data_IF_489785122979
#
_entry.id   IF_489785122979
#
_cell.length_a   1.000
_cell.length_b   1.000
_cell.length_c   1.000
_cell.angle_alpha   90.00
_cell.angle_beta   90.00
_cell.angle_gamma   90.00
#
_symmetry.space_group_name_H-M   'P 1'
#
loop_
_entity.id
_entity.type
_entity.pdbx_description
1 polymer ?
#
# COMPACT_ATOMS: atom_id res chain seq x y z
N UNK A 1 -1.23 -4.16 -2.05
CA UNK A 1 -1.65 -4.78 -3.31
C UNK A 1 -2.91 -4.80 -3.25
N UNK A 2 -3.61 -5.47 -2.58
CA UNK A 2 -5.27 -5.43 -2.52
C UNK A 2 -5.54 -4.22 -2.64
N UNK A 3 -5.40 -3.04 -1.62
CA UNK A 3 -5.28 -1.77 -1.60
C UNK A 3 -5.57 -0.93 -2.52
N UNK A 4 -4.21 -1.25 -3.69
CA UNK A 4 -3.79 -0.36 -4.73
C UNK A 4 -5.19 -0.16 -5.85
N UNK A 5 -5.05 -1.36 -6.07
CA UNK A 5 -6.46 -1.63 -7.15
C UNK A 5 -7.64 -1.74 -6.41
N UNK A 6 -7.97 -2.12 -5.46
CA UNK A 6 -9.72 -0.86 -4.75
C UNK A 6 -9.35 0.12 -5.08
N UNK A 7 -8.60 0.84 -4.43
CA UNK A 7 -8.69 2.31 -4.53
C UNK A 7 -9.19 2.64 -5.67
N UNK A 8 -8.78 1.98 -6.67
CA UNK A 8 -8.69 2.83 -7.97
C UNK A 8 -10.30 2.52 -8.88
N UNK A 9 -10.56 1.42 -7.81
CA UNK A 9 -12.28 0.73 -8.37
C UNK A 9 -13.04 1.95 -7.02
N UNK A 10 -12.49 2.54 -6.43
CA UNK A 10 -13.74 3.66 -5.36
C UNK A 10 -13.18 4.47 -6.40
N UNK A 11 -11.80 4.99 -6.76
CA UNK A 11 -12.29 6.54 -7.51
C UNK A 11 -12.97 6.42 -8.53
N UNK A 12 -13.32 5.32 -9.28
CA UNK A 12 -14.21 5.37 -10.63
C UNK A 12 -15.64 5.09 -10.22
N UNK A 13 -15.83 4.77 -9.13
CA UNK A 13 -17.58 4.63 -8.15
C UNK A 13 -17.27 6.08 -7.69
N UNK A 14 -16.82 6.71 -7.43
CA UNK A 14 -16.51 8.18 -7.04
C UNK A 14 -17.13 9.46 -8.20
N UNK A 15 -16.13 8.79 -9.39
CA UNK A 15 -16.62 9.72 -10.62
C UNK A 15 -16.39 8.92 -12.13
N UNK A 16 -18.10 8.31 -12.17
CA UNK A 16 -18.17 7.06 -13.29
C UNK A 16 -18.17 7.41 -14.32
N UNK A 17 -18.35 9.04 -14.81
CA UNK A 17 -18.26 9.68 -15.85
C UNK A 17 -16.48 10.17 -16.13
N UNK A 18 -15.60 9.64 -15.28
CA UNK A 18 -14.26 10.15 -15.93
C UNK A 18 -13.78 9.18 -15.15
N UNK A 19 -12.16 8.40 -15.51
CA UNK A 19 -11.16 7.73 -15.03
C UNK A 19 -9.83 8.64 -14.48
N UNK A 20 -10.46 10.10 -14.55
CA UNK A 20 -9.26 11.11 -13.84
C UNK A 20 -9.25 10.43 -12.66
N UNK A 21 -9.86 10.55 -11.51
CA UNK A 21 -9.36 10.20 -9.91
C UNK A 21 -9.01 8.97 -10.44
N UNK A 22 -8.66 7.89 -10.71
CA UNK A 22 -8.48 6.71 -10.69
C UNK A 22 -6.89 7.11 -11.23
N UNK A 23 -6.78 7.77 -12.75
CA UNK A 23 -5.29 7.90 -13.09
C UNK A 23 -4.69 9.24 -12.19
N UNK A 24 -5.33 9.75 -11.88
CA UNK A 24 -4.32 11.07 -10.64
C UNK A 24 -3.50 9.14 -9.87
N UNK A 25 -4.24 8.93 -9.63
CA UNK A 25 -3.62 7.91 -8.00
C UNK A 25 -2.91 7.26 -8.24
N UNK A 26 -3.27 6.68 -9.41
CA UNK A 26 -1.80 6.11 -10.03
C UNK A 26 -0.60 6.83 -10.63
N UNK A 27 -1.00 7.74 -10.89
CA UNK A 27 0.49 8.56 -11.42
C UNK A 27 1.65 9.38 -9.99
N UNK A 28 0.62 9.38 -9.35
CA UNK A 28 1.08 9.75 -7.93
C UNK A 28 1.47 9.13 -7.52
N UNK A 29 0.81 6.98 -7.33
CA UNK A 29 1.91 6.27 -6.62
C UNK A 29 3.05 5.65 -7.15
N UNK A 30 2.84 5.51 -8.64
CA UNK A 30 3.89 5.56 -10.04
C UNK A 30 5.16 6.91 -9.73
N UNK A 31 4.63 7.59 -9.60
CA UNK A 31 5.72 9.64 -10.09
C UNK A 31 6.55 9.61 -8.73
N UNK A 32 5.65 9.14 -7.25
CA UNK A 32 6.34 9.10 -6.12
C UNK A 32 7.44 8.14 -5.96
N UNK A 33 6.89 7.22 -6.30
CA UNK A 33 8.22 5.71 -6.66
C UNK A 33 9.13 5.82 -7.21
N UNK A 34 9.00 6.77 -8.35
CA UNK A 34 10.22 7.12 -9.34
C UNK A 34 10.86 8.11 -9.09
N UNK A 35 10.29 9.04 -8.44
CA UNK A 35 10.71 9.97 -8.10
C UNK A 35 12.10 10.04 -6.67
N UNK A 36 11.25 9.84 -5.64
CA UNK A 36 11.37 9.58 -4.39
C UNK A 36 12.05 7.95 -3.92
N UNK A 37 11.95 7.19 -5.20
CA UNK A 37 12.41 5.99 -4.94
C UNK A 37 14.03 5.68 -4.68
N UNK A 38 15.41 6.57 -5.30
CA UNK A 38 16.53 6.48 -5.22
C UNK A 38 16.94 7.19 -3.85
N UNK A 39 16.08 7.94 -3.15
CA UNK A 39 16.28 8.92 -2.08
C UNK A 39 15.94 7.93 -1.24
N UNK A 40 15.04 7.52 -0.81
CA UNK A 40 14.90 6.36 -0.11
C UNK A 40 15.64 5.28 0.29
N UNK A 41 16.23 4.81 -0.92
CA UNK A 41 16.98 3.06 -0.83
C UNK A 41 18.66 4.03 -0.15
N UNK A 42 18.88 5.18 -0.32
CA UNK A 42 20.12 6.32 -0.08
C UNK A 42 20.35 6.05 1.49
N UNK A 43 18.94 6.87 2.01
CA UNK A 43 18.57 6.81 3.45
C UNK A 43 18.53 5.95 3.94
N UNK A 44 18.04 4.72 3.61
CA UNK A 44 18.27 3.53 4.65
C UNK A 44 19.56 2.69 4.38
N UNK A 45 20.34 3.19 3.31
CA UNK A 45 21.87 2.52 3.24
C UNK A 45 22.53 2.41 4.81
N UNK A 46 22.19 3.60 5.26
CA UNK A 46 23.01 4.07 6.84
C UNK A 46 22.39 3.79 8.04
N UNK A 47 20.87 3.00 8.16
CA UNK A 47 20.24 2.91 9.23
C UNK A 47 20.31 1.32 9.87
N UNK A 48 20.28 1.54 11.23
CA UNK A 48 20.38 -0.01 11.27
C UNK A 48 18.70 -0.85 11.11
N UNK A 49 18.91 -2.70 10.66
CA UNK A 49 18.02 -2.78 10.26
C UNK A 49 16.84 -2.65 11.27
N UNK A 50 16.65 -2.50 12.32
CA UNK A 50 15.65 -2.47 13.51
C UNK A 50 14.84 -0.67 13.02
N UNK A 51 15.18 0.17 12.88
CA UNK A 51 14.99 1.30 12.50
C UNK A 51 14.34 1.58 11.33
N UNK A 52 15.03 0.82 10.32
CA UNK A 52 14.22 0.73 8.99
C UNK A 52 13.35 0.01 9.09
N UNK A 53 13.11 -1.13 9.70
CA UNK A 53 12.03 -2.12 9.65
C UNK A 53 10.41 -1.12 10.55
N UNK A 54 11.19 -0.43 11.60
CA UNK A 54 10.03 0.37 12.56
C UNK A 54 9.34 1.38 11.80
N UNK A 55 10.34 2.17 11.11
CA UNK A 55 10.09 3.01 10.37
C UNK A 55 9.05 3.17 9.22
N UNK A 56 9.53 1.83 8.43
CA UNK A 56 9.05 1.10 7.40
C UNK A 56 7.41 0.80 7.92
N UNK A 57 6.89 -0.35 8.80
CA UNK A 57 5.89 -0.87 9.59
C UNK A 57 5.00 0.64 9.71
N UNK A 58 5.81 1.49 10.43
CA UNK A 58 4.81 2.54 11.42
C UNK A 58 4.58 3.47 10.28
N UNK A 59 5.49 4.09 9.32
CA UNK A 59 4.65 4.84 8.35
C UNK A 59 3.78 4.21 6.73
N UNK A 60 4.15 2.81 6.96
CA UNK A 60 3.09 2.30 6.06
C UNK A 60 1.83 2.02 6.28
N UNK A 61 1.61 1.39 8.23
CA UNK A 61 0.12 1.29 8.39
C UNK A 61 -0.69 2.57 8.75
N UNK A 62 0.32 3.77 9.37
CA UNK A 62 -0.49 4.83 9.38
C UNK A 62 -0.62 5.43 8.46
N UNK A 63 -0.25 5.02 6.80
CA UNK A 63 -0.75 5.71 5.35
C UNK A 63 -2.09 4.96 5.16
N UNK A 64 -1.90 3.12 5.14
CA UNK A 64 -3.15 3.12 5.07
C UNK A 64 -4.64 3.11 6.07
N UNK A 65 -4.59 3.77 7.05
CA UNK A 65 -5.36 4.03 7.98
C UNK A 65 -5.78 4.86 7.60
N UNK A 66 -5.18 5.89 7.60
CA UNK A 66 -5.46 7.72 6.66
C UNK A 66 -6.26 7.16 5.71
N UNK A 67 -5.57 6.74 5.04
CA UNK A 67 -5.99 6.44 3.27
C UNK A 67 -7.54 5.67 3.32
N UNK A 68 -7.34 4.70 3.83
CA UNK A 68 -9.11 3.61 4.52
C UNK A 68 -10.14 4.35 4.65
N UNK A 69 -9.60 5.12 6.33
CA UNK A 69 -10.68 6.18 6.76
C UNK A 69 -11.25 7.26 5.87
N UNK A 70 -10.39 7.76 5.07
CA UNK A 70 -10.77 8.60 3.55
C UNK A 70 -11.90 8.31 2.64
N UNK A 71 -11.93 6.89 2.47
CA UNK A 71 -12.39 6.50 1.79
C UNK A 71 -13.51 5.69 1.47
N UNK A 72 -13.59 5.13 3.23
CA UNK A 72 -14.40 4.76 4.20
C UNK A 72 -15.77 6.35 4.09
N UNK A 73 -15.11 6.88 4.75
CA UNK A 73 -15.82 8.45 4.62
C UNK A 73 -16.70 9.02 2.78
N UNK A 74 -15.61 9.01 2.22
CA UNK A 74 -16.16 8.92 0.56
C UNK A 74 -17.28 8.18 0.07
N UNK A 75 -17.44 6.88 0.80
CA UNK A 75 -17.97 5.88 -0.05
C UNK A 75 -19.70 5.83 1.16
N UNK A 76 -19.76 6.13 2.29
CA UNK A 76 -20.51 6.33 3.22
C UNK A 76 -21.51 7.23 3.06
N UNK A 77 -21.05 8.20 2.77
CA UNK A 77 -21.64 9.97 2.95
C UNK A 77 -21.73 10.11 1.50
N UNK A 78 -23.04 10.11 1.23
CA UNK A 78 -24.07 10.56 -0.15
C UNK A 78 -23.60 11.60 -0.64
N UNK A 79 -23.91 12.32 -1.40
CA UNK A 79 -23.52 13.80 -1.40
C UNK A 79 -22.70 14.95 -0.77
N UNK A 80 -21.55 14.07 -0.93
CA UNK A 80 -20.53 14.68 -0.30
C UNK A 80 -19.86 15.66 -1.81
N UNK A 81 -20.14 15.11 -2.88
CA UNK A 81 -19.31 15.43 -4.13
C UNK A 81 -20.38 16.74 -4.80
N UNK A 82 -21.68 17.20 -4.23
CA UNK A 82 -22.69 17.73 -4.55
C UNK A 82 -22.87 18.97 -3.41
N UNK A 83 -22.87 18.56 -2.23
CA UNK A 83 -22.88 19.60 -1.35
C UNK A 83 -21.87 20.04 -0.36
N UNK A 84 -21.09 19.46 -0.21
CA UNK A 84 -19.55 19.10 0.43
C UNK A 84 -18.34 19.19 -0.67
N UNK A 85 -18.49 20.17 -1.46
CA UNK A 85 -17.17 19.80 -2.44
C UNK A 85 -15.64 19.83 -1.84
N UNK A 86 -15.63 20.73 -1.25
CA UNK A 86 -14.30 20.87 -0.24
C UNK A 86 -13.62 19.66 0.11
N UNK A 87 -14.59 19.51 0.94
CA UNK A 87 -14.48 17.68 1.73
C UNK A 87 -13.99 16.83 1.00
N UNK A 88 -15.27 16.24 -0.19
CA UNK A 88 -14.65 15.67 -1.39
C UNK A 88 -13.30 15.57 -1.75
N UNK A 89 -13.05 17.40 -2.56
CA UNK A 89 -11.71 17.16 -2.61
C UNK A 89 -10.58 17.06 -1.49
N UNK A 90 -11.03 17.29 0.05
CA UNK A 90 -9.22 17.56 0.85
C UNK A 90 -9.51 16.04 1.35
N UNK A 91 -10.50 14.88 1.20
CA UNK A 91 -10.53 13.59 1.25
C UNK A 91 -9.89 12.90 0.27
N UNK A 92 -9.99 13.33 -1.63
CA UNK A 92 -9.30 13.02 -2.44
C UNK A 92 -7.60 13.20 -2.39
N UNK A 93 -7.55 14.74 -1.95
CA UNK A 93 -6.01 14.52 -2.20
C UNK A 93 -5.48 13.66 -0.48
N UNK A 94 -6.11 13.84 0.68
CA UNK A 94 -5.32 13.13 1.63
C UNK A 94 -5.19 11.46 1.73
N UNK A 95 -5.90 10.65 0.40
CA UNK A 95 -6.04 9.50 0.28
C UNK A 95 -4.85 9.31 -0.85
N UNK A 96 -4.83 9.97 -1.86
CA UNK A 96 -3.54 10.53 -2.85
C UNK A 96 -2.18 10.33 -2.26
N UNK A 97 -2.27 11.61 -1.03
CA UNK A 97 -0.90 11.58 -0.44
C UNK A 97 -0.31 10.39 0.69
N UNK A 98 -1.66 9.93 1.55
CA UNK A 98 -1.44 8.96 2.11
C UNK A 98 -0.98 7.75 1.33
N UNK A 99 -1.52 7.53 0.30
CA UNK A 99 -1.16 6.68 -0.63
C UNK A 99 0.44 6.41 -1.31
N UNK A 100 1.17 8.03 -1.39
CA UNK A 100 2.25 8.14 -1.75
C UNK A 100 2.78 7.57 -0.92
N UNK A 101 2.65 8.17 0.28
CA UNK A 101 3.64 7.32 1.61
C UNK A 101 3.67 6.33 1.83
N UNK A 102 2.32 5.37 1.62
CA UNK A 102 2.71 4.20 1.90
C UNK A 102 3.12 3.22 0.80
N UNK A 103 3.44 3.76 -0.23
CA UNK A 103 4.35 3.18 -1.80
C UNK A 103 5.60 3.08 -1.13
N UNK A 104 5.79 4.26 -0.95
CA UNK A 104 7.29 4.56 -1.16
C UNK A 104 7.48 3.99 0.67
N UNK A 105 6.98 4.13 1.58
CA UNK A 105 7.47 3.04 2.33
C UNK A 105 7.29 1.51 2.54
N UNK A 106 6.51 1.39 1.87
CA UNK A 106 6.58 -0.12 1.32
C UNK A 106 7.84 -0.53 -0.02
N UNK A 107 8.05 0.28 -0.55
CA UNK A 107 9.34 0.30 -1.46
C UNK A 107 10.98 0.03 -0.51
N UNK A 108 10.69 1.46 0.75
CA UNK A 108 12.32 1.23 2.00
C UNK A 108 11.48 0.11 2.34
N UNK A 109 10.64 -1.15 2.80
CA UNK A 109 10.18 -2.42 3.42
C UNK A 109 10.94 -3.41 2.42
N UNK A 110 10.80 -3.49 1.02
CA UNK A 110 11.40 -4.14 -0.27
C UNK A 110 12.76 -4.21 -0.52
N UNK A 111 13.45 -3.19 -0.29
CA UNK A 111 14.93 -3.30 -0.48
C UNK A 111 15.35 -3.59 0.97
N UNK A 112 14.51 -3.43 2.04
CA UNK A 112 15.15 -3.60 3.59
C UNK A 112 15.33 -5.68 3.29
N UNK A 113 14.30 -6.02 2.62
CA UNK A 113 14.10 -7.70 2.82
C UNK A 113 14.83 -8.10 1.86
N UNK A 114 15.55 -7.50 0.45
CA UNK A 114 16.58 -7.96 -0.27
C UNK A 114 17.91 -8.11 0.18
N UNK A 115 18.02 -6.87 0.12
CA UNK A 115 19.46 -6.70 0.68
C UNK A 115 19.80 -6.63 2.39
N UNK A 116 19.25 -7.11 3.54
CA UNK A 116 19.57 -7.04 4.74
C UNK A 116 19.11 -8.47 4.87
N UNK A 117 17.70 -8.99 5.02
CA UNK A 117 17.67 -10.12 5.41
C UNK A 117 18.00 -11.19 4.48
N UNK A 118 17.50 -11.19 3.16
CA UNK A 118 18.21 -12.02 1.85
C UNK A 118 19.45 -12.59 2.10
N UNK A 119 20.01 -11.63 2.23
CA UNK A 119 21.74 -11.53 2.90
C UNK A 119 22.18 -12.74 3.59
N UNK A 120 21.57 -12.19 5.15
CA UNK A 120 22.29 -13.08 5.72
C UNK A 120 21.32 -14.46 6.16
N UNK A 121 20.37 -14.47 5.59
CA UNK A 121 19.89 -16.34 5.70
C UNK A 121 20.56 -16.81 4.84
N UNK A 122 21.50 -15.78 3.87
CA UNK A 122 21.93 -16.95 2.88
C UNK A 122 23.74 -16.89 2.94
N UNK A 123 24.60 -15.86 4.21
CA UNK A 123 25.77 -15.65 4.55
C UNK A 123 26.63 -16.98 4.29
N UNK A 124 26.39 -18.21 4.90
CA UNK A 124 27.16 -19.69 4.84
C UNK A 124 26.54 -19.79 3.44
N UNK A 125 25.87 -19.63 2.58
CA UNK A 125 25.60 -19.96 0.98
C UNK A 125 25.98 -19.83 0.13
N UNK A 126 26.50 -20.63 -1.34
CA UNK A 126 26.84 -20.31 -2.38
C UNK A 126 25.91 -19.22 -2.75
N UNK A 127 26.83 -17.75 -3.64
CA UNK A 127 25.66 -17.15 -4.43
C UNK A 127 24.54 -17.36 -5.29
N UNK A 128 24.52 -18.64 -6.03
CA UNK A 128 23.73 -19.20 -6.15
C UNK A 128 22.14 -19.38 -5.47
N UNK A 129 22.74 -19.52 -4.18
CA UNK A 129 21.09 -19.51 -3.27
C UNK A 129 20.59 -18.71 -2.69
N UNK A 130 21.66 -17.27 -2.94
CA UNK A 130 20.32 -15.29 -2.89
C UNK A 130 19.84 -15.63 -3.77
N UNK A 131 20.11 -15.62 -4.95
CA UNK A 131 19.91 -16.00 -6.89
C UNK A 131 18.48 -16.54 -6.79
N UNK A 132 18.36 -17.30 -6.17
CA UNK A 132 17.28 -18.23 -6.14
C UNK A 132 16.22 -17.99 -5.26
N UNK A 133 16.58 -17.47 -4.00
CA UNK A 133 15.83 -16.95 -2.87
C UNK A 133 15.52 -15.99 -3.62
N UNK A 134 15.96 -14.37 -4.36
CA UNK A 134 15.43 -13.90 -4.82
C UNK A 134 14.28 -13.89 -5.77
N UNK A 135 14.74 -14.91 -6.62
CA UNK A 135 13.28 -15.29 -7.85
C UNK A 135 12.29 -15.45 -6.95
N UNK A 136 12.29 -16.40 -5.76
CA UNK A 136 11.06 -17.14 -5.36
C UNK A 136 10.46 -16.06 -4.08
N UNK A 137 11.25 -15.26 -3.72
CA UNK A 137 10.56 -13.31 -3.21
C UNK A 137 9.44 -13.23 -4.37
N UNK A 138 10.14 -12.84 -5.32
CA UNK A 138 10.11 -11.92 -6.35
C UNK A 138 8.71 -13.33 -7.27
N UNK A 139 8.76 -14.24 -7.15
CA UNK A 139 7.71 -14.90 -7.63
C UNK A 139 6.28 -14.75 -6.75
N UNK A 140 6.95 -15.27 -5.36
CA UNK A 140 5.32 -15.04 -4.61
C UNK A 140 5.28 -14.26 -4.58
N UNK A 141 5.80 -12.17 -4.33
CA UNK A 141 5.07 -11.02 -4.97
C UNK A 141 4.34 -10.60 -6.01
N UNK A 142 4.53 -11.24 -7.21
CA UNK A 142 4.09 -11.53 -8.41
C UNK A 142 2.91 -12.55 -8.38
N UNK A 143 3.00 -13.00 -7.76
CA UNK A 143 1.62 -14.32 -7.36
C UNK A 143 0.53 -13.55 -6.47
N UNK A 144 0.92 -12.71 -5.70
CA UNK A 144 0.02 -11.96 -4.78
C UNK A 144 -0.55 -10.88 -5.23
N UNK A 145 0.28 -9.85 -6.30
CA UNK A 145 -0.22 -9.12 -7.58
C UNK A 145 -1.13 -9.28 -8.23
N UNK A 146 -1.04 -10.77 -8.81
CA UNK A 146 -2.21 -11.54 -9.85
C UNK A 146 -3.70 -11.45 -8.84
N UNK A 147 -3.52 -12.67 -8.03
CA UNK A 147 -4.33 -12.54 -7.52
C UNK A 147 -4.96 -11.36 -6.22
N UNK A 148 -4.75 -10.33 -6.56
CA UNK A 148 -5.18 -9.27 -5.68
C UNK A 148 -6.19 -8.46 -6.33
N UNK A 149 -6.68 -8.12 -7.45
CA UNK A 149 -7.52 -7.72 -8.20
C UNK A 149 -8.68 -9.03 -8.48
N UNK A 150 -8.40 -10.27 -8.49
CA UNK A 150 -9.23 -11.25 -8.37
C UNK A 150 -10.02 -11.56 -7.37
N UNK A 151 -9.72 -11.57 -6.16
CA UNK A 151 -10.33 -11.12 -4.92
C UNK A 151 -11.19 -9.93 -4.55
N UNK A 152 -10.21 -8.84 -4.92
CA UNK A 152 -11.19 -7.87 -4.91
C UNK A 152 -12.28 -7.68 -5.81
N UNK A 153 -12.45 -7.69 -7.14
CA UNK A 153 -13.64 -7.87 -7.88
C UNK A 153 -14.77 -9.11 -7.28
N UNK A 154 -13.78 -10.36 -6.89
CA UNK A 154 -14.92 -11.06 -6.38
C UNK A 154 -15.72 -10.24 -4.95
N UNK A 155 -15.03 -9.69 -4.17
CA UNK A 155 -15.59 -9.49 -3.14
C UNK A 155 -16.61 -8.07 -3.63
N UNK A 156 -16.33 -7.11 -4.56
CA UNK A 156 -16.88 -6.02 -4.70
C UNK A 156 -17.74 -6.68 -5.83
N UNK A 157 -17.85 -7.65 -6.53
CA UNK A 157 -19.15 -8.18 -7.63
C UNK A 157 -20.44 -8.55 -6.73
N UNK A 158 -19.67 -9.84 -5.57
CA UNK A 158 -20.92 -10.26 -5.05
C UNK A 158 -21.20 -10.03 -3.36
N UNK A 159 -20.48 -8.57 -3.21
CA UNK A 159 -20.77 -8.59 -1.53
C UNK A 159 -21.31 -7.03 -1.73
N UNK A 160 -20.75 -5.79 -1.91
CA UNK A 160 -20.57 -4.03 -2.31
C UNK A 160 -19.07 -3.84 -2.19
N UNK A 161 -18.97 -2.95 -3.09
CA UNK A 161 -18.25 -2.05 -2.87
C UNK A 161 -18.11 -1.57 -1.95
N UNK A 162 -18.80 -0.69 -1.19
CA UNK A 162 -18.88 -0.14 0.53
C UNK A 162 -18.28 -1.62 1.53
N UNK A 163 -18.48 -2.81 1.18
CA UNK A 163 -18.09 -3.82 2.15
C UNK A 163 -16.79 -4.00 1.69
N UNK A 164 -15.99 -4.04 0.48
CA UNK A 164 -14.66 -4.14 0.35
C UNK A 164 -13.89 -3.59 0.90
N UNK A 165 -14.28 -2.06 0.84
CA UNK A 165 -13.74 -1.17 1.72
C UNK A 165 -13.28 -0.97 2.80
N UNK A 166 -14.48 -1.65 3.53
CA UNK A 166 -14.55 -1.88 5.06
C UNK A 166 -13.75 -2.69 5.25
N UNK A 167 -13.38 -3.79 4.70
CA UNK A 167 -13.23 -4.99 5.62
C UNK A 167 -11.47 -5.09 4.87
N UNK A 168 -11.16 -4.40 3.68
CA UNK A 168 -9.67 -3.91 3.24
C UNK A 168 -8.93 -3.48 4.35
N UNK A 169 -9.88 -1.92 5.02
CA UNK A 169 -9.46 -0.96 6.19
C UNK A 169 -8.77 -1.74 7.34
N UNK A 170 -10.20 -2.59 7.47
CA UNK A 170 -10.31 -3.12 8.87
C UNK A 170 -9.15 -4.35 8.92
N UNK A 171 -8.99 -4.93 7.73
CA UNK A 171 -8.18 -6.29 7.97
C UNK A 171 -6.55 -5.71 8.06
N UNK A 172 -6.79 -4.16 7.07
CA UNK A 172 -4.91 -3.55 7.30
C UNK A 172 -4.80 -2.76 8.85
N UNK A 173 -5.68 -2.47 9.71
CA UNK A 173 -5.75 -2.04 10.74
C UNK A 173 -5.31 -3.09 11.65
N UNK A 174 -6.12 -4.55 11.58
CA UNK A 174 -6.08 -4.96 12.85
C UNK A 174 -4.46 -5.78 12.15
N UNK A 175 -4.04 -6.22 11.42
CA UNK A 175 -2.74 -6.55 10.60
C UNK A 175 -1.51 -5.48 11.43
N UNK A 176 -1.84 -4.53 11.20
CA UNK A 176 -1.04 -3.32 11.42
C UNK A 176 -0.59 -3.29 12.84
N UNK A 177 -1.83 -3.44 13.96
CA UNK A 177 -1.77 -3.52 15.26
C UNK A 177 -0.88 -4.83 15.50
N UNK A 178 -1.61 -6.01 14.64
CA UNK A 178 -0.48 -7.70 15.20
C UNK A 178 1.19 -7.76 15.14
N UNK A 179 1.13 -6.46 13.96
CA UNK A 179 2.64 -6.73 13.46
C UNK A 179 3.42 -5.52 14.64
N UNK A 180 2.70 -4.32 15.28
CA UNK A 180 3.29 -3.66 15.75
C UNK A 180 3.33 -4.13 17.37
N UNK A 181 2.47 -5.71 17.93
CA UNK A 181 2.64 -5.70 19.04
C UNK A 181 3.41 -6.87 18.68
N UNK A 182 4.06 -7.57 17.41
CA UNK A 182 4.89 -8.57 17.57
C UNK A 182 6.30 -7.81 17.51
N UNK A 183 6.50 -7.18 16.87
CA UNK A 183 8.09 -6.27 16.43
C UNK A 183 8.61 -5.35 17.32
N UNK A 184 7.63 -4.79 18.20
CA UNK A 184 7.59 -3.48 18.97
C UNK A 184 7.75 -4.38 20.72
N UNK A 185 7.24 -4.95 21.09
CA UNK A 185 7.24 -5.64 22.04
C UNK A 185 8.28 -7.29 22.10
#
# INVERSE_FOLDING_TARGET
RTWEFSVALYMIYLWPNSLLLAAVYGAIESGSTAVFGPIVGKWIEGMDYVKVLRLWLVSQNLSYIIAGGAIIRLLLVADLRSHHFLEFVTLIVLTNVAGALGVLSTLGGTILIERDWAVVITDDHPPAVLTKMNSVIRGIDLSSKLMSPVVTGLIVSFVSLKASAITFAAWATIFSWVEYWLFIY
#
